data_IF_354146645478
#
_entry.id   IF_354146645478
#
_cell.length_a   1.000
_cell.length_b   1.000
_cell.length_c   1.000
_cell.angle_alpha   90.00
_cell.angle_beta   90.00
_cell.angle_gamma   90.00
#
_symmetry.space_group_name_H-M   'P 1'
#
loop_
_entity.id
_entity.type
_entity.pdbx_description
1 polymer ?
#
# COMPACT_ATOMS: atom_id res chain seq x y z
N UNK A 1 -17.95 -38.85 -51.15
CA UNK A 1 -17.21 -37.84 -50.56
C UNK A 1 -17.50 -37.55 -48.44
N UNK A 2 -16.30 -37.85 -48.03
CA UNK A 2 -17.13 -38.16 -46.53
C UNK A 2 -16.16 -36.88 -45.63
N UNK A 3 -17.42 -35.82 -44.94
CA UNK A 3 -17.14 -34.70 -44.52
C UNK A 3 -16.71 -35.44 -43.05
N UNK A 4 -15.37 -35.68 -42.63
CA UNK A 4 -14.68 -35.56 -41.61
C UNK A 4 -14.88 -34.63 -40.49
N UNK A 5 -15.27 -34.68 -39.30
CA UNK A 5 -15.37 -34.01 -37.97
C UNK A 5 -14.15 -33.52 -37.49
N UNK A 6 -13.99 -32.38 -37.64
CA UNK A 6 -12.71 -31.84 -36.58
C UNK A 6 -13.07 -32.15 -35.19
N UNK A 7 -12.13 -32.58 -34.46
CA UNK A 7 -12.20 -32.42 -32.68
C UNK A 7 -11.44 -31.58 -32.16
N UNK A 8 -11.96 -30.89 -31.57
CA UNK A 8 -11.97 -29.87 -30.73
C UNK A 8 -10.67 -30.33 -29.79
N UNK A 9 -9.26 -30.07 -29.73
CA UNK A 9 -8.16 -30.20 -28.74
C UNK A 9 -8.77 -29.39 -27.25
N UNK A 10 -8.82 -30.09 -26.13
CA UNK A 10 -9.42 -30.11 -25.07
C UNK A 10 -8.02 -29.10 -24.30
N UNK A 11 -8.70 -28.12 -23.68
CA UNK A 11 -7.55 -27.20 -23.21
C UNK A 11 -7.19 -27.42 -21.92
N UNK A 12 -5.65 -27.87 -21.87
CA UNK A 12 -4.75 -28.29 -20.89
C UNK A 12 -5.14 -27.56 -19.40
N UNK A 13 -5.49 -28.24 -18.36
CA UNK A 13 -5.95 -28.24 -16.98
C UNK A 13 -4.38 -28.18 -16.67
N UNK A 14 -4.29 -26.35 -16.13
CA UNK A 14 -3.04 -25.72 -15.14
C UNK A 14 -3.54 -27.16 -13.78
N UNK A 15 -2.43 -27.78 -13.22
CA UNK A 15 -2.26 -28.32 -12.07
C UNK A 15 -2.07 -26.66 -11.18
N UNK A 16 -3.06 -27.52 -10.10
CA UNK A 16 -3.70 -26.38 -9.20
C UNK A 16 -1.90 -26.33 -8.39
N UNK A 17 -1.66 -24.99 -8.47
CA UNK A 17 -0.23 -24.45 -7.84
C UNK A 17 -0.57 -24.73 -6.38
N UNK A 18 0.71 -25.91 -6.34
CA UNK A 18 0.97 -26.28 -4.55
C UNK A 18 1.07 -25.19 -3.42
N UNK A 19 0.44 -25.54 -2.66
CA UNK A 19 0.77 -24.26 -1.51
C UNK A 19 1.62 -24.50 -0.68
N UNK A 20 2.47 -23.52 -0.38
CA UNK A 20 3.74 -23.17 1.04
C UNK A 20 3.68 -23.34 2.35
N UNK A 21 3.88 -24.35 3.02
CA UNK A 21 3.59 -23.85 4.52
C UNK A 21 4.62 -22.84 4.68
N UNK A 22 4.64 -21.85 5.38
CA UNK A 22 5.70 -20.41 5.36
C UNK A 22 6.05 -19.84 7.05
N UNK A 23 7.25 -19.53 7.09
CA UNK A 23 7.58 -19.73 8.52
C UNK A 23 7.98 -20.52 9.45
N UNK A 24 9.01 -20.01 10.01
CA UNK A 24 9.74 -20.87 11.36
C UNK A 24 8.56 -21.34 12.38
N UNK A 25 8.89 -22.81 12.84
CA UNK A 25 8.11 -23.48 13.25
C UNK A 25 8.02 -22.97 15.20
N UNK A 26 9.39 -22.07 15.45
CA UNK A 26 9.10 -21.36 17.30
C UNK A 26 7.87 -20.35 16.94
N UNK A 27 7.61 -20.01 18.56
CA UNK A 27 6.98 -19.24 18.48
C UNK A 27 7.02 -18.03 18.11
N UNK A 28 6.30 -16.89 17.99
CA UNK A 28 6.66 -15.20 17.74
C UNK A 28 7.02 -14.68 19.03
N UNK A 29 7.96 -13.79 18.66
CA UNK A 29 8.50 -13.13 19.30
C UNK A 29 7.53 -11.94 20.13
N UNK A 30 7.53 -11.54 21.73
CA UNK A 30 6.72 -10.88 22.20
C UNK A 30 6.95 -9.30 21.64
N UNK A 31 5.97 -8.67 21.62
CA UNK A 31 6.33 -7.56 21.25
C UNK A 31 5.89 -6.78 22.08
N UNK A 32 5.21 -6.56 22.96
CA UNK A 32 4.40 -6.01 24.15
C UNK A 32 5.74 -4.98 24.91
N UNK A 33 6.42 -5.02 24.89
CA UNK A 33 7.40 -4.33 25.38
C UNK A 33 7.82 -2.84 23.99
N UNK A 34 7.67 -3.66 23.19
CA UNK A 34 8.85 -2.23 22.15
C UNK A 34 7.07 -1.68 21.99
N UNK A 35 5.90 -2.11 21.72
CA UNK A 35 4.27 -1.62 21.73
C UNK A 35 4.44 -0.53 22.74
N UNK A 36 4.99 -0.73 23.63
CA UNK A 36 4.66 0.04 25.08
C UNK A 36 5.18 1.11 25.06
N UNK A 37 6.18 1.35 24.40
CA UNK A 37 7.14 2.57 23.62
C UNK A 37 6.38 4.18 23.78
N UNK A 38 6.81 4.99 24.13
CA UNK A 38 5.93 6.18 23.90
C UNK A 38 5.97 6.42 22.55
N UNK A 39 7.27 6.61 21.72
CA UNK A 39 7.24 6.76 20.35
C UNK A 39 6.97 5.83 19.15
N UNK A 40 6.93 4.73 19.67
CA UNK A 40 6.54 3.80 18.75
C UNK A 40 4.52 3.92 18.74
N UNK A 41 4.34 4.15 19.74
CA UNK A 41 3.04 4.41 19.74
C UNK A 41 2.41 5.26 19.05
N UNK A 42 3.17 6.60 19.04
CA UNK A 42 3.16 8.03 18.30
C UNK A 42 3.23 7.34 16.88
N UNK A 43 4.06 6.59 16.30
CA UNK A 43 4.50 6.51 14.95
C UNK A 43 3.87 5.32 14.22
N UNK A 44 3.12 4.56 15.68
CA UNK A 44 1.76 3.42 14.92
C UNK A 44 0.23 4.73 14.94
N UNK A 45 0.76 5.19 15.39
CA UNK A 45 -0.60 6.15 15.41
C UNK A 45 -0.79 6.72 14.03
N UNK A 46 0.16 7.42 13.94
CA UNK A 46 0.58 7.69 12.34
C UNK A 46 0.53 7.11 11.22
N UNK A 47 1.17 5.93 10.90
CA UNK A 47 0.90 5.16 9.84
C UNK A 47 -0.47 4.73 10.44
N UNK A 48 -1.10 4.55 11.12
CA UNK A 48 -2.55 3.75 10.85
C UNK A 48 -3.47 4.55 10.41
N UNK A 49 -3.28 6.09 10.65
CA UNK A 49 -3.90 7.58 10.02
C UNK A 49 -3.96 6.95 8.83
N UNK A 50 -2.78 7.06 8.40
CA UNK A 50 -2.45 7.52 6.73
C UNK A 50 -2.85 6.43 5.95
N UNK A 51 -3.18 5.09 6.75
CA UNK A 51 -3.24 3.48 5.90
C UNK A 51 -4.74 3.65 5.97
N UNK A 52 -5.56 4.32 6.93
CA UNK A 52 -6.77 4.72 7.14
C UNK A 52 -7.37 5.74 6.01
N UNK A 53 -6.76 6.84 6.32
CA UNK A 53 -7.11 7.76 5.31
C UNK A 53 -7.14 7.34 3.78
N UNK A 54 -6.00 6.57 3.05
CA UNK A 54 -5.79 6.23 2.08
C UNK A 54 -7.13 4.62 1.69
N UNK A 55 -6.80 3.98 2.75
CA UNK A 55 -8.04 2.76 2.34
C UNK A 55 -9.92 3.56 2.63
N UNK A 56 -9.77 4.86 2.98
CA UNK A 56 -11.32 5.50 3.25
C UNK A 56 -12.32 5.11 4.57
N UNK A 57 -11.55 4.07 5.80
CA UNK A 57 -11.99 3.62 6.67
C UNK A 57 -10.52 2.98 7.41
N UNK A 58 -11.03 2.80 8.65
CA UNK A 58 -9.95 2.43 9.71
C UNK A 58 -10.48 1.02 10.21
N UNK A 59 -10.01 0.29 11.15
CA UNK A 59 -10.10 -0.69 12.18
C UNK A 59 -10.81 -0.41 13.14
N UNK A 60 -11.55 -1.78 13.31
CA UNK A 60 -12.32 -1.88 15.03
C UNK A 60 -11.63 -2.30 15.89
N UNK A 61 -9.95 -2.95 15.08
CA UNK A 61 -8.90 -3.45 16.54
C UNK A 61 -8.27 -1.91 16.83
N UNK A 62 -6.91 -2.58 17.49
CA UNK A 62 -6.18 -1.29 18.52
C UNK A 62 -4.80 -1.99 18.25
N UNK A 63 -3.85 -1.01 18.49
CA UNK A 63 -2.29 -1.46 18.21
C UNK A 63 -1.81 -1.91 16.99
N UNK A 64 -0.93 -2.85 17.12
CA UNK A 64 -0.22 -3.24 15.72
C UNK A 64 -1.32 -4.46 15.14
N UNK A 65 -2.27 -5.06 15.49
CA UNK A 65 -3.28 -5.51 14.99
C UNK A 65 -3.96 -4.82 14.05
N UNK A 66 -4.44 -3.61 14.51
CA UNK A 66 -4.85 -2.99 13.68
C UNK A 66 -4.47 -2.27 11.94
N UNK A 67 -3.03 -2.03 12.11
CA UNK A 67 -2.21 -2.02 10.75
C UNK A 67 -2.09 -3.25 9.97
N UNK A 68 -1.89 -4.49 10.35
CA UNK A 68 -2.04 -5.10 9.99
C UNK A 68 -3.36 -6.05 9.31
N UNK A 69 -4.65 -5.44 9.93
CA UNK A 69 -5.76 -5.38 9.51
C UNK A 69 -5.84 -4.78 7.90
N UNK A 70 -5.96 -3.19 8.42
CA UNK A 70 -5.79 -2.43 7.20
C UNK A 70 -5.26 -2.44 6.17
N UNK A 71 -3.81 -3.44 6.36
CA UNK A 71 -2.35 -3.97 5.47
C UNK A 71 -3.39 -4.87 4.75
N UNK A 72 -3.88 -6.08 5.24
CA UNK A 72 -4.82 -7.06 4.72
C UNK A 72 -6.31 -6.72 3.59
N UNK A 73 -6.66 -5.11 4.70
CA UNK A 73 -7.81 -4.73 3.15
C UNK A 73 -7.07 -4.49 2.35
N UNK A 74 -6.14 -3.22 2.83
CA UNK A 74 -5.50 -2.16 1.41
C UNK A 74 -4.94 -3.43 0.10
N UNK A 75 -4.67 -4.47 0.49
CA UNK A 75 -4.26 -5.54 -0.61
C UNK A 75 -5.49 -6.09 -0.89
N UNK A 76 -6.28 -6.18 -0.50
CA UNK A 76 -7.75 -6.24 -1.37
C UNK A 76 -8.50 -5.52 -1.89
N UNK A 77 -8.37 -4.37 -1.72
CA UNK A 77 -8.99 -3.50 -1.92
C UNK A 77 -8.86 -3.15 -3.77
N UNK A 78 -7.65 -2.99 -4.53
CA UNK A 78 -7.74 -3.20 -5.79
C UNK A 78 -7.71 -4.56 -6.74
N UNK A 79 -7.93 -4.33 -7.48
CA UNK A 79 -7.66 -5.33 -8.44
C UNK A 79 -6.45 -5.98 -9.07
N UNK A 80 -5.56 -4.93 -9.30
CA UNK A 80 -4.12 -4.98 -9.62
C UNK A 80 -3.31 -5.08 -8.53
N UNK A 81 -2.20 -5.62 -8.50
CA UNK A 81 -0.83 -5.66 -7.82
C UNK A 81 -0.39 -4.41 -8.00
N UNK A 82 -0.61 -3.58 -8.36
CA UNK A 82 0.51 -2.37 -9.39
C UNK A 82 -0.31 -1.07 -8.25
N UNK A 83 -1.58 -1.16 -8.44
CA UNK A 83 -2.26 0.35 -7.57
C UNK A 83 -2.04 -0.04 -6.18
N UNK A 84 -2.44 -1.50 -5.47
CA UNK A 84 -1.94 -1.27 -4.43
C UNK A 84 -0.28 -0.88 -3.94
N UNK A 85 0.35 -1.57 -4.47
CA UNK A 85 2.19 -0.87 -4.63
C UNK A 85 1.95 0.95 -4.82
N UNK A 86 1.34 0.99 -5.79
CA UNK A 86 1.26 2.98 -5.58
C UNK A 86 0.59 3.43 -4.23
N UNK A 87 -0.39 2.90 -3.93
CA UNK A 87 -1.33 3.72 -3.18
C UNK A 87 -0.35 3.18 -1.89
N UNK A 88 0.51 1.90 -1.15
CA UNK A 88 1.40 2.03 -0.79
C UNK A 88 2.26 2.89 -0.66
N UNK A 89 3.42 3.15 -1.33
CA UNK A 89 4.10 3.92 -1.88
C UNK A 89 3.71 5.33 -1.55
N UNK A 90 2.01 6.01 -1.47
CA UNK A 90 1.82 7.42 -1.23
C UNK A 90 1.44 7.02 -0.26
N UNK A 91 1.06 6.32 0.92
CA UNK A 91 0.93 6.14 2.23
C UNK A 91 2.63 6.19 2.61
N UNK A 92 3.31 5.63 2.27
CA UNK A 92 4.94 5.97 3.04
C UNK A 92 5.14 7.19 2.55
N UNK A 93 5.36 7.99 1.16
CA UNK A 93 5.60 9.61 1.30
C UNK A 93 4.64 10.23 2.06
N UNK A 94 3.88 10.06 2.51
CA UNK A 94 2.58 10.67 3.35
C UNK A 94 3.08 10.67 4.92
N UNK A 95 3.99 9.84 5.34
CA UNK A 95 4.37 9.68 6.14
C UNK A 95 5.18 10.81 6.64
N UNK A 96 6.17 11.79 5.77
CA UNK A 96 6.91 12.61 5.87
C UNK A 96 6.07 14.04 5.02
N UNK A 97 6.72 14.84 6.05
CA UNK A 97 6.83 16.34 5.29
C UNK A 97 6.89 16.30 3.71
N UNK A 98 5.95 16.79 3.05
CA UNK A 98 5.83 16.66 1.63
C UNK A 98 7.60 17.07 1.06
N UNK A 99 7.87 18.13 1.08
CA UNK A 99 9.57 18.81 0.59
C UNK A 99 10.78 17.54 1.45
N UNK A 100 10.54 16.96 2.61
CA UNK A 100 11.53 16.28 3.07
C UNK A 100 12.52 14.87 2.04
N UNK A 101 11.66 14.23 1.59
CA UNK A 101 12.09 12.95 0.79
C UNK A 101 13.11 13.78 -0.89
N UNK A 102 12.45 14.97 -0.90
CA UNK A 102 13.09 15.43 -2.07
C UNK A 102 14.55 16.15 -1.46
N UNK A 103 14.71 16.93 -0.57
CA UNK A 103 14.76 17.66 -0.15
C UNK A 103 16.09 16.74 0.59
N UNK A 104 16.15 15.59 1.02
CA UNK A 104 16.54 14.37 1.60
C UNK A 104 17.93 14.13 -0.04
N UNK A 105 17.27 13.68 -1.36
CA UNK A 105 17.40 13.31 -2.30
C UNK A 105 18.30 14.15 -2.51
N UNK A 106 18.30 15.48 -2.70
CA UNK A 106 19.25 16.46 -3.23
C UNK A 106 20.37 16.95 -2.57
N UNK A 107 19.78 16.87 -1.11
CA UNK A 107 21.40 17.01 0.40
C UNK A 107 22.30 15.68 0.04
N UNK A 108 21.74 14.71 0.44
CA UNK A 108 22.51 13.50 1.07
C UNK A 108 22.66 12.41 -0.38
N UNK A 109 21.48 11.80 -0.71
CA UNK A 109 21.77 10.72 -1.46
C UNK A 109 22.43 10.89 -3.11
N UNK A 110 22.49 12.04 -3.73
CA UNK A 110 23.48 12.66 -4.48
C UNK A 110 24.69 12.88 -4.37
N UNK A 111 24.72 13.69 -3.76
CA UNK A 111 26.02 13.83 -3.43
C UNK A 111 26.82 13.32 -2.42
N UNK A 112 26.22 12.56 -1.55
CA UNK A 112 27.00 11.30 -0.68
C UNK A 112 26.49 10.20 -0.77
N UNK A 113 26.35 9.35 -1.77
CA UNK A 113 25.25 8.29 -2.00
C UNK A 113 25.88 6.64 -1.03
N UNK A 114 27.04 6.59 -0.52
CA UNK A 114 27.41 5.86 0.28
C UNK A 114 27.27 5.99 1.54
N UNK A 115 27.34 7.56 1.81
CA UNK A 115 26.89 8.00 3.23
C UNK A 115 25.34 7.78 3.60
N UNK A 116 24.98 8.04 2.51
CA UNK A 116 23.42 7.79 2.71
C UNK A 116 22.84 6.86 2.57
N UNK A 117 23.25 5.36 1.55
CA UNK A 117 22.90 4.09 2.08
C UNK A 117 23.19 3.74 3.88
N UNK A 118 24.53 4.13 4.32
CA UNK A 118 24.83 3.93 5.67
C UNK A 118 23.83 4.53 6.74
N UNK A 119 23.45 6.15 6.31
CA UNK A 119 22.56 6.63 7.20
C UNK A 119 21.18 5.97 7.33
N UNK A 120 21.03 5.53 6.17
CA UNK A 120 19.48 4.86 5.91
C UNK A 120 19.09 3.37 6.44
N UNK A 121 20.55 2.65 6.43
CA UNK A 121 20.39 1.53 7.29
C UNK A 121 20.46 1.36 8.65
N UNK A 122 21.17 2.50 9.34
CA UNK A 122 21.58 2.86 10.60
C UNK A 122 19.79 3.64 10.89
N UNK A 123 19.60 4.51 10.38
CA UNK A 123 18.19 5.03 10.49
C UNK A 123 17.27 3.40 10.74
N UNK A 124 16.90 3.04 9.68
CA UNK A 124 15.66 1.88 9.47
C UNK A 124 16.21 0.92 10.82
N UNK A 125 17.32 0.32 10.64
CA UNK A 125 17.68 -0.61 11.80
C UNK A 125 17.20 0.33 13.53
N UNK A 126 17.30 1.30 13.63
CA UNK A 126 17.18 2.21 14.77
C UNK A 126 15.34 2.40 15.11
N UNK A 127 15.06 3.06 13.66
CA UNK A 127 13.06 3.32 13.83
C UNK A 127 12.38 2.55 13.65
N UNK A 128 12.47 1.50 12.75
CA UNK A 128 11.75 0.91 12.67
C UNK A 128 11.27 -0.62 12.61
N UNK A 129 12.01 -0.82 14.18
CA UNK A 129 11.67 -2.37 14.88
C UNK A 129 10.49 -2.31 15.44
N UNK A 130 9.60 -1.46 15.79
CA UNK A 130 8.36 -1.91 15.93
C UNK A 130 7.33 -2.30 15.22
N UNK A 131 8.40 -1.83 13.39
CA UNK A 131 7.25 -2.60 12.23
C UNK A 131 7.66 -3.93 12.06
N UNK A 132 8.83 -3.87 12.21
CA UNK A 132 9.58 -5.23 11.80
C UNK A 132 10.51 -6.19 12.33
N UNK A 133 10.00 -5.95 13.74
CA UNK A 133 11.06 -6.48 14.66
C UNK A 133 12.57 -6.42 14.44
N UNK A 134 13.00 -7.25 15.42
CA UNK A 134 14.45 -7.02 15.71
C UNK A 134 15.34 -6.81 14.00
N UNK A 135 16.31 -5.68 14.45
CA UNK A 135 17.04 -5.36 13.01
C UNK A 135 18.49 -5.44 13.44
N UNK A 136 18.88 -6.12 12.37
CA UNK A 136 20.62 -5.33 12.87
C UNK A 136 21.56 -4.93 11.41
N UNK A 137 22.19 -3.76 11.57
CA UNK A 137 23.19 -3.20 10.48
C UNK A 137 24.13 -4.31 10.28
N UNK A 138 24.43 -4.47 8.69
CA UNK A 138 25.59 -5.42 8.09
C UNK A 138 25.97 -4.99 7.36
N UNK A 139 27.09 -5.65 6.54
CA UNK A 139 27.37 -5.68 5.22
C UNK A 139 26.37 -6.21 4.12
N UNK A 140 26.72 -5.65 3.25
CA UNK A 140 26.21 -6.38 2.12
C UNK A 140 26.64 -6.12 0.78
N UNK A 141 26.27 -7.08 -0.26
CA UNK A 141 26.75 -6.85 -1.70
C UNK A 141 25.68 -5.86 -2.34
N UNK A 142 26.51 -4.40 -2.87
CA UNK A 142 26.06 -3.22 -3.85
C UNK A 142 26.45 -3.65 -4.85
N UNK A 143 25.56 -2.47 -5.81
CA UNK A 143 26.25 -2.52 -7.18
C UNK A 143 27.18 -2.52 -7.94
N UNK A 144 27.45 -3.35 -8.89
CA UNK A 144 28.83 -3.83 -9.00
C UNK A 144 29.73 -4.46 -8.01
N UNK A 145 29.18 -5.85 -7.49
CA UNK A 145 29.53 -6.42 -6.81
C UNK A 145 30.33 -5.81 -5.26
N UNK A 146 30.40 -5.11 -5.12
CA UNK A 146 31.68 -4.57 -3.74
C UNK A 146 30.43 -4.89 -2.93
N UNK A 147 31.43 -4.91 -1.78
CA UNK A 147 31.07 -4.87 -0.56
C UNK A 147 31.16 -3.23 0.53
N UNK A 148 29.35 -2.78 0.73
CA UNK A 148 28.99 -2.03 0.78
C UNK A 148 28.95 -1.56 2.62
N UNK A 149 30.16 -1.72 3.05
CA UNK A 149 30.18 -1.89 4.69
C UNK A 149 29.40 -1.06 5.40
N UNK A 150 28.17 -1.33 6.11
CA UNK A 150 27.30 -0.77 6.99
C UNK A 150 26.03 -0.47 6.38
N UNK A 151 26.17 -0.63 5.07
CA UNK A 151 24.67 -0.60 4.09
C UNK A 151 24.04 -1.61 3.95
N UNK A 152 23.82 -2.83 4.86
CA UNK A 152 22.96 -3.32 5.11
C UNK A 152 22.20 -3.54 6.29
N UNK A 153 21.00 -3.98 6.33
CA UNK A 153 19.95 -4.17 7.59
C UNK A 153 19.52 -5.22 7.24
N UNK A 154 20.08 -6.57 8.59
CA UNK A 154 19.14 -7.86 8.69
C UNK A 154 17.93 -7.52 9.55
N UNK A 155 16.77 -7.78 8.75
CA UNK A 155 15.35 -8.04 9.91
C UNK A 155 15.40 -9.22 10.37
N UNK A 156 15.73 -9.95 11.14
CA UNK A 156 15.92 -11.25 11.82
C UNK A 156 14.53 -12.12 11.59
N UNK A 157 13.33 -11.61 12.11
CA UNK A 157 11.92 -12.14 12.00
C UNK A 157 11.39 -11.01 12.05
N UNK A 158 10.97 -11.22 10.24
CA UNK A 158 9.41 -9.87 10.07
C UNK A 158 7.97 -10.17 10.80
N UNK A 159 8.31 -9.18 11.85
CA UNK A 159 6.97 -8.88 12.64
C UNK A 159 5.60 -8.98 11.17
N UNK A 160 5.43 -8.10 10.58
CA UNK A 160 4.78 -7.55 9.36
C UNK A 160 4.63 -8.85 8.46
N UNK A 161 5.65 -9.65 8.11
CA UNK A 161 5.45 -10.48 7.07
C UNK A 161 4.76 -11.93 7.94
N UNK A 162 4.97 -12.47 8.99
CA UNK A 162 4.64 -13.06 9.91
C UNK A 162 3.14 -13.19 10.77
N UNK A 163 2.75 -11.66 10.93
CA UNK A 163 1.69 -11.68 10.94
C UNK A 163 0.25 -11.46 9.85
N UNK A 164 1.23 -10.50 8.96
CA UNK A 164 0.35 -10.46 7.58
C UNK A 164 0.01 -12.18 6.96
N UNK A 165 0.84 -13.02 7.18
CA UNK A 165 0.49 -14.17 6.82
C UNK A 165 0.66 -14.39 5.13
N UNK A 166 1.39 -13.40 4.49
CA UNK A 166 0.71 -13.25 2.91
C UNK A 166 2.13 -12.94 2.01
N UNK A 167 2.25 -14.00 1.46
CA UNK A 167 3.62 -13.38 0.41
C UNK A 167 3.29 -12.61 -0.48
N UNK A 168 2.08 -12.02 -0.86
CA UNK A 168 1.50 -11.42 -1.11
C UNK A 168 1.50 -9.98 -1.06
N UNK A 169 1.07 -9.77 0.46
CA UNK A 169 0.97 -8.76 1.17
C UNK A 169 2.71 -7.90 1.58
N UNK A 170 3.87 -8.54 1.83
CA UNK A 170 5.03 -8.92 1.72
C UNK A 170 5.26 -8.49 0.50
N UNK A 171 5.01 -8.42 -0.81
CA UNK A 171 5.52 -8.12 -2.08
C UNK A 171 4.75 -6.36 -2.28
N UNK A 172 3.58 -6.46 -1.80
CA UNK A 172 2.95 -5.70 -2.64
C UNK A 172 2.69 -4.11 -1.76
N UNK A 173 2.67 -4.55 -0.44
CA UNK A 173 2.40 -3.38 0.29
C UNK A 173 3.94 -3.49 1.49
N UNK A 174 5.37 -3.66 1.08
CA UNK A 174 5.96 -3.85 1.70
C UNK A 174 7.56 -3.73 0.56
N UNK A 175 7.80 -5.04 0.36
CA UNK A 175 9.09 -4.77 -0.86
C UNK A 175 9.22 -4.03 -1.89
N UNK A 176 8.10 -3.86 -2.88
CA UNK A 176 7.89 -3.18 -3.95
C UNK A 176 7.84 -1.79 -3.80
N UNK A 177 6.77 -1.46 -2.86
CA UNK A 177 6.50 0.37 -2.49
C UNK A 177 7.68 0.41 -1.76
N UNK A 178 8.71 0.34 -1.20
CA UNK A 178 9.65 0.33 -0.22
C UNK A 178 10.64 0.55 -1.28
N UNK A 179 10.95 -0.35 -1.90
CA UNK A 179 11.84 -0.24 -2.83
C UNK A 179 11.80 0.96 -3.88
N UNK A 180 10.78 1.28 -4.15
CA UNK A 180 10.73 2.38 -5.29
C UNK A 180 10.04 3.96 -4.68
N UNK A 181 10.02 3.39 -2.90
CA UNK A 181 10.35 4.96 -2.78
C UNK A 181 11.58 5.84 -2.21
N UNK A 182 12.53 4.42 -1.69
CA UNK A 182 13.83 4.60 -1.85
C UNK A 182 14.44 5.34 -3.29
N UNK A 183 14.17 4.81 -4.46
CA UNK A 183 14.38 5.00 -5.40
C UNK A 183 14.41 6.01 -5.91
N UNK A 184 12.53 6.34 -6.03
CA UNK A 184 12.20 7.74 -6.59
C UNK A 184 11.86 8.62 -5.81
N UNK A 185 11.69 8.44 -5.07
CA UNK A 185 11.17 9.88 -3.68
C UNK A 185 12.63 10.39 -3.07
N UNK A 186 13.34 9.20 -2.54
CA UNK A 186 14.58 9.69 -1.84
C UNK A 186 15.68 9.38 -2.24
N UNK A 187 15.89 9.37 -3.66
CA UNK A 187 16.94 8.73 -4.79
C UNK A 187 18.17 7.84 -4.37
N UNK A 188 18.10 6.99 -4.31
CA UNK A 188 19.22 5.58 -3.75
C UNK A 188 18.15 4.61 -3.97
N UNK A 189 18.86 3.66 -4.55
CA UNK A 189 18.74 2.14 -4.88
C UNK A 189 18.51 1.15 -3.19
N UNK A 190 17.67 0.72 -3.02
CA UNK A 190 17.29 -0.69 -2.23
C UNK A 190 16.80 -2.13 -2.59
N UNK A 191 17.55 -2.66 -2.72
CA UNK A 191 16.77 -3.97 -2.90
C UNK A 191 16.36 -5.10 -1.92
N UNK A 192 15.47 -5.44 -1.35
CA UNK A 192 14.77 -6.26 0.23
C UNK A 192 14.76 -7.60 -0.61
N UNK A 193 15.55 -8.06 0.57
CA UNK A 193 14.79 -9.80 -0.01
C UNK A 193 14.69 -10.86 1.17
N UNK A 194 13.50 -10.88 0.88
CA UNK A 194 12.46 -11.52 2.39
C UNK A 194 13.01 -12.97 2.19
N UNK A 195 13.05 -13.81 3.43
CA UNK A 195 12.83 -15.42 3.13
C UNK A 195 11.85 -15.75 4.20
N UNK A 196 11.07 -16.70 3.26
CA UNK A 196 10.08 -16.88 3.64
C UNK A 196 9.93 -18.62 4.27
N UNK A 197 11.14 -19.09 4.49
CA UNK A 197 11.43 -19.91 5.61
C UNK A 197 11.43 -19.69 7.37
N UNK A 198 12.23 -18.49 7.05
CA UNK A 198 12.76 -17.90 8.52
C UNK A 198 12.12 -16.75 8.97
N UNK A 199 11.43 -16.30 7.70
CA UNK A 199 10.58 -15.14 8.08
C UNK A 199 12.01 -13.70 7.93
N UNK A 200 13.21 -13.72 8.01
CA UNK A 200 14.11 -12.79 8.17
C UNK A 200 13.80 -12.11 6.85
N UNK A 201 14.23 -10.83 6.76
CA UNK A 201 14.04 -10.05 5.11
C UNK A 201 15.49 -8.92 5.38
N UNK A 202 16.41 -9.14 4.01
CA UNK A 202 17.75 -8.18 4.06
C UNK A 202 17.00 -6.93 3.28
N UNK A 203 17.54 -6.20 3.63
CA UNK A 203 17.49 -4.53 3.38
C UNK A 203 19.30 -4.47 2.62
N UNK A 204 19.59 -4.34 1.77
CA UNK A 204 21.20 -4.05 0.69
C UNK A 204 20.73 -2.39 0.13
N UNK A 205 20.64 -1.20 1.24
CA UNK A 205 21.33 0.46 0.43
C UNK A 205 22.36 0.31 -0.26
N UNK A 206 21.97 0.93 -1.72
CA UNK A 206 23.27 0.71 -2.45
C UNK A 206 23.10 0.04 -3.71
N UNK A 207 22.07 -1.08 -3.74
CA UNK A 207 22.12 -2.17 -4.46
C UNK A 207 20.51 -1.62 -5.03
N UNK A 208 20.32 -2.25 -6.77
CA UNK A 208 19.77 -1.47 -7.68
C UNK A 208 18.21 -3.10 -7.60
N UNK A 209 17.24 -2.15 -7.17
CA UNK A 209 16.11 -3.80 -7.36
C UNK A 209 15.92 -4.47 -8.84
N UNK A 210 16.24 -6.06 -8.73
CA UNK A 210 16.16 -6.44 -10.19
C UNK A 210 14.23 -6.74 -10.54
N UNK A 211 14.68 -7.21 -11.87
CA UNK A 211 13.69 -7.12 -12.79
C UNK A 211 12.74 -8.34 -12.10
N UNK A 212 11.31 -8.00 -11.45
CA UNK A 212 10.80 -9.21 -11.06
C UNK A 212 10.71 -10.36 -11.36
N UNK A 213 11.03 -10.81 -12.97
CA UNK A 213 10.93 -12.10 -13.68
C UNK A 213 12.03 -12.51 -13.13
N UNK A 214 13.53 -12.02 -12.29
CA UNK A 214 14.54 -12.33 -11.99
C UNK A 214 14.67 -12.70 -10.83
N UNK A 215 13.59 -11.90 -9.76
CA UNK A 215 13.74 -12.29 -8.19
C UNK A 215 12.78 -13.18 -7.59
N UNK A 216 13.76 -13.98 -6.96
CA UNK A 216 12.95 -15.19 -6.29
C UNK A 216 11.42 -14.91 -5.60
N UNK A 217 11.83 -13.72 -5.15
CA UNK A 217 10.35 -13.55 -4.29
C UNK A 217 8.99 -13.21 -5.00
N UNK A 218 9.12 -13.32 -6.19
CA UNK A 218 8.11 -13.40 -7.04
C UNK A 218 7.62 -14.82 -7.78
N UNK A 219 8.55 -16.08 -7.27
CA UNK A 219 8.27 -17.19 -7.55
C UNK A 219 7.84 -18.26 -6.96
N UNK A 220 7.82 -17.46 -5.33
CA UNK A 220 7.26 -17.75 -4.72
C UNK A 220 5.85 -18.47 -4.46
N UNK A 221 5.50 -19.69 -4.37
CA UNK A 221 4.10 -20.44 -4.17
C UNK A 221 3.62 -19.96 -3.21
N UNK A 222 1.92 -19.91 -3.06
CA UNK A 222 1.17 -19.35 -2.16
C UNK A 222 1.48 -19.96 -0.74
N UNK A 223 1.15 -18.96 0.42
CA UNK A 223 0.96 -19.29 1.81
C UNK A 223 -0.03 -20.57 2.08
N UNK A 224 0.02 -21.92 2.83
CA UNK A 224 -1.30 -22.63 3.20
C UNK A 224 -1.83 -21.63 4.50
N UNK A 225 -1.72 -20.54 4.73
CA UNK A 225 -2.12 -19.95 5.91
C UNK A 225 -2.55 -18.40 4.98
N UNK A 226 -2.35 -17.86 4.15
CA UNK A 226 -2.55 -16.91 3.22
C UNK A 226 -3.75 -16.13 3.35
N UNK A 227 -4.56 -15.01 4.20
CA UNK A 227 -5.75 -14.69 4.19
C UNK A 227 -6.45 -14.17 2.73
N UNK A 228 -5.44 -14.15 1.80
CA UNK A 228 -5.63 -13.50 0.31
C UNK A 228 -6.36 -14.74 -0.48
N UNK A 229 -5.88 -16.15 0.06
CA UNK A 229 -6.00 -17.19 -1.13
C UNK A 229 -7.07 -17.17 -1.30
N UNK A 230 -8.28 -16.72 -0.83
CA UNK A 230 -9.76 -17.26 -1.43
C UNK A 230 -10.59 -16.28 -2.71
N UNK A 231 -8.93 -15.12 -3.43
CA UNK A 231 -9.61 -14.55 -4.61
C UNK A 231 -8.95 -14.53 -5.25
N UNK A 232 -10.01 -14.65 -6.71
CA UNK A 232 -9.37 -15.08 -8.17
C UNK A 232 -9.30 -13.22 -8.41
N UNK A 233 -7.58 -13.40 -8.86
CA UNK A 233 -7.74 -11.70 -8.99
C UNK A 233 -6.64 -11.49 -10.60
N UNK A 234 -7.30 -10.82 -11.23
CA UNK A 234 -7.06 -10.95 -13.20
C UNK A 234 -5.58 -10.62 -12.84
N UNK A 235 -4.76 -11.10 -13.55
CA UNK A 235 -3.03 -10.76 -13.65
C UNK A 235 -3.47 -9.35 -15.07
N UNK A 236 -1.91 -8.73 -15.07
CA UNK A 236 -2.06 -8.05 -16.36
C UNK A 236 -2.66 -8.10 -17.45
N UNK A 237 -2.72 -9.19 -17.82
CA UNK A 237 -3.55 -10.34 -19.10
C UNK A 237 -5.13 -10.60 -18.60
N UNK A 238 -5.20 -10.57 -17.46
CA UNK A 238 -6.78 -10.91 -17.44
C UNK A 238 -7.02 -12.17 -17.33
N UNK A 239 -6.09 -12.86 -15.92
CA UNK A 239 -6.21 -14.62 -16.35
C UNK A 239 -6.55 -14.14 -14.68
N UNK A 240 -7.20 -15.05 -14.39
CA UNK A 240 -7.84 -15.63 -12.66
C UNK A 240 -6.34 -16.92 -12.64
N UNK A 241 -6.14 -16.02 -10.95
CA UNK A 241 -5.89 -17.69 -10.47
C UNK A 241 -5.48 -17.65 -9.23
N UNK A 242 -5.03 -18.60 -8.30
CA UNK A 242 -5.52 -18.72 -6.67
C UNK A 242 -4.69 -17.94 -5.29
N UNK A 243 -3.33 -17.29 -6.40
CA UNK A 243 -2.75 -16.32 -5.62
C UNK A 243 -1.68 -15.19 -6.16
N UNK A 244 -2.70 -14.62 -6.95
CA UNK A 244 -2.06 -13.52 -8.17
C UNK A 244 -1.84 -12.05 -7.41
N UNK A 245 -0.50 -12.18 -6.55
CA UNK A 245 -0.06 -11.46 -6.52
C UNK A 245 0.99 -11.28 -6.47
N UNK A 246 1.87 -12.41 -6.84
CA UNK A 246 3.45 -12.88 -6.65
C UNK A 246 4.07 -12.86 -7.98
N UNK A 247 3.17 -13.44 -9.12
CA UNK A 247 3.20 -14.18 -10.30
C UNK A 247 3.40 -13.21 -11.16
N UNK A 248 4.54 -12.81 -11.84
CA UNK A 248 5.02 -12.00 -13.14
C UNK A 248 4.09 -12.33 -14.36
N UNK A 249 4.20 -11.92 -15.38
CA UNK A 249 4.34 -11.80 -17.14
C UNK A 249 5.81 -11.90 -16.95
N UNK A 250 5.95 -12.81 -17.74
CA UNK A 250 7.49 -12.95 -18.18
C UNK A 250 7.41 -12.06 -19.83
N UNK A 251 8.03 -10.72 -19.73
CA UNK A 251 8.57 -9.80 -20.65
C UNK A 251 7.28 -8.74 -20.44
N UNK A 252 8.16 -7.71 -19.74
CA UNK A 252 7.85 -6.24 -20.08
C UNK A 252 8.38 -5.76 -18.64
N UNK A 253 9.28 -5.17 -18.55
CA UNK A 253 9.77 -3.94 -17.46
C UNK A 253 8.46 -3.84 -16.93
N UNK A 254 7.98 -4.16 -15.71
CA UNK A 254 7.59 -3.48 -14.83
C UNK A 254 7.79 -2.10 -14.44
N UNK A 255 8.25 -1.62 -14.67
CA UNK A 255 9.56 -0.05 -14.77
C UNK A 255 8.41 1.07 -15.83
N UNK A 256 7.10 0.64 -16.29
CA UNK A 256 6.34 1.69 -17.54
C UNK A 256 6.18 2.79 -16.18
N UNK A 257 6.70 3.96 -16.51
CA UNK A 257 6.75 5.35 -15.79
C UNK A 257 4.91 5.00 -16.22
N UNK A 258 4.17 5.51 -15.80
CA UNK A 258 2.83 6.36 -16.16
C UNK A 258 3.02 8.04 -15.37
N UNK A 259 2.09 8.75 -16.64
CA UNK A 259 2.91 9.79 -16.13
C UNK A 259 2.15 10.91 -14.75
N UNK A 260 2.75 11.37 -13.77
CA UNK A 260 2.58 12.24 -12.82
C UNK A 260 1.12 11.53 -11.82
N UNK A 261 1.38 10.64 -11.11
CA UNK A 261 0.47 10.91 -9.96
C UNK A 261 -0.02 11.94 -8.92
N UNK A 262 -1.03 12.75 -9.18
CA UNK A 262 -1.72 13.69 -8.47
C UNK A 262 -1.77 13.12 -7.34
N UNK A 263 -0.85 13.21 -6.14
CA UNK A 263 -0.92 12.84 -4.77
C UNK A 263 -1.61 13.58 -3.60
N UNK A 264 -2.46 14.98 -4.65
CA UNK A 264 -3.55 15.52 -3.96
C UNK A 264 -4.91 15.58 -4.91
N UNK A 265 -4.96 14.44 -5.96
CA UNK A 265 -6.47 14.37 -6.45
C UNK A 265 -7.19 14.11 -5.08
N UNK A 266 -8.58 14.36 -4.98
CA UNK A 266 -9.39 13.89 -3.81
C UNK A 266 -9.78 12.55 -4.77
N UNK A 267 -9.70 11.31 -3.68
CA UNK A 267 -10.35 10.32 -3.92
C UNK A 267 -11.49 10.06 -4.70
N UNK A 268 -12.17 10.05 -6.09
CA UNK A 268 -13.09 10.07 -6.49
C UNK A 268 -14.14 8.84 -6.18
N UNK A 269 -15.21 8.83 -5.51
CA UNK A 269 -16.01 7.70 -5.32
C UNK A 269 -16.33 6.89 -6.07
N UNK A 270 -15.41 4.93 -6.21
CA UNK A 270 -16.07 4.38 -7.23
C UNK A 270 -17.65 4.53 -7.53
N UNK A 271 -18.03 4.78 -8.78
CA UNK A 271 -19.46 5.09 -9.06
C UNK A 271 -20.07 3.81 -9.71
N UNK A 272 -20.87 3.14 -9.08
CA UNK A 272 -21.54 1.70 -8.92
C UNK A 272 -22.60 1.39 -9.94
N UNK A 273 -22.90 2.96 -10.79
CA UNK A 273 -23.94 2.55 -11.72
C UNK A 273 -23.39 2.32 -13.15
N UNK A 274 -21.77 1.82 -13.50
CA UNK A 274 -21.30 1.48 -14.54
C UNK A 274 -21.72 0.09 -14.79
N UNK A 275 -22.96 -0.20 -14.78
CA UNK A 275 -23.49 -1.71 -15.61
C UNK A 275 -24.48 -1.42 -15.81
N UNK A 276 -24.82 -0.66 -16.57
CA UNK A 276 -26.14 -0.79 -17.52
C UNK A 276 -26.37 -0.52 -18.90
N UNK A 277 -25.98 -1.61 -19.80
CA UNK A 277 -26.51 -2.47 -20.79
C UNK A 277 -26.27 -1.18 -22.03
N UNK A 278 -25.47 -2.08 -22.88
CA UNK A 278 -25.37 -1.69 -24.15
C UNK A 278 -27.24 -1.73 -24.66
N UNK A 279 -26.62 -0.53 -25.99
CA UNK A 279 -28.11 -0.92 -26.96
C UNK A 279 -27.56 0.30 -28.17
N UNK A 280 -27.50 -0.38 -28.97
CA UNK A 280 -27.18 0.41 -31.02
C UNK A 280 -27.89 1.33 -31.03
N UNK A 281 -26.98 2.05 -31.75
CA UNK A 281 -27.69 3.55 -32.63
C UNK A 281 -28.82 3.43 -33.39
N UNK A 282 -29.29 4.75 -33.28
CA UNK A 282 -30.19 4.88 -34.85
C UNK A 282 -30.16 6.51 -35.10
N UNK A 283 -29.41 7.80 -35.70
CA UNK A 283 -29.89 8.04 -36.72
C UNK A 283 -30.02 9.46 -36.99
N UNK A 284 -29.90 10.64 -37.17
CA UNK A 284 -30.44 11.74 -37.81
C UNK A 284 -31.84 12.33 -36.99
N UNK A 285 -31.90 13.74 -37.06
CA UNK A 285 -32.69 14.70 -37.73
C UNK A 285 -32.90 15.62 -36.30
N UNK A 286 -32.04 17.04 -36.66
CA UNK A 286 -32.54 18.33 -37.10
C UNK A 286 -34.00 18.87 -36.65
N UNK A 287 -34.01 19.98 -36.27
CA UNK A 287 -34.57 21.06 -36.61
C UNK A 287 -36.06 21.29 -35.98
N UNK A 288 -35.95 22.60 -35.27
CA UNK A 288 -36.92 23.55 -35.81
C UNK A 288 -38.70 23.36 -34.67
N UNK A 289 -38.24 25.15 -33.51
CA UNK A 289 -39.39 25.80 -33.85
C UNK A 289 -40.51 25.53 -32.69
N UNK A 290 -40.77 25.95 -31.86
CA UNK A 290 -42.31 26.54 -31.02
C UNK A 290 -42.03 26.96 -29.66
N UNK A 291 -42.63 28.00 -28.95
CA UNK A 291 -42.39 29.03 -28.68
C UNK A 291 -42.52 29.87 -28.02
N UNK A 292 -42.57 30.93 -27.73
CA UNK A 292 -42.26 32.08 -26.80
C UNK A 292 -44.20 32.41 -25.89
N UNK A 293 -43.80 33.41 -24.88
CA UNK A 293 -43.98 33.50 -23.18
C UNK A 293 -45.27 33.98 -22.87
N UNK A 294 -45.21 34.29 -21.59
CA UNK A 294 -46.29 34.91 -20.96
C UNK A 294 -45.92 35.32 -19.93
N UNK A 295 -45.11 36.82 -19.17
CA UNK A 295 -45.84 37.19 -17.38
C UNK A 295 -46.92 37.35 -17.05
N UNK A 296 -46.82 36.88 -15.30
CA UNK A 296 -47.17 38.77 -15.06
C UNK A 296 -47.10 38.28 -13.51
N UNK A 297 -47.14 39.52 -12.82
CA UNK A 297 -47.76 39.79 -11.40
C UNK A 297 -46.85 39.62 -10.35
N UNK A 298 -46.00 40.65 -9.76
CA UNK A 298 -46.48 42.02 -8.46
C UNK A 298 -46.56 41.01 -7.37
N UNK A 299 -46.47 41.38 -5.89
CA UNK A 299 -45.54 42.87 -5.31
C UNK A 299 -45.49 42.16 -3.90
N UNK A 300 -44.70 43.12 -3.19
CA UNK A 300 -44.50 43.43 -1.89
C UNK A 300 -44.11 43.34 -0.74
N UNK A 301 -42.94 44.00 -0.36
CA UNK A 301 -42.15 43.88 0.90
C UNK A 301 -42.67 43.80 2.10
N UNK A 302 -42.01 43.08 2.64
CA UNK A 302 -41.79 43.59 4.80
C UNK A 302 -40.55 42.49 5.21
N UNK A 303 -39.49 43.50 5.74
CA UNK A 303 -38.72 43.23 6.63
C UNK A 303 -38.75 42.24 7.92
N UNK A 304 -38.05 41.55 8.29
CA UNK A 304 -37.15 41.60 10.09
C UNK A 304 -35.86 40.79 9.70
N UNK A 305 -34.73 41.87 10.68
CA UNK A 305 -33.73 40.65 11.20
C UNK A 305 -34.17 39.76 12.35
N UNK A 306 -33.54 39.13 12.19
CA UNK A 306 -33.17 38.43 14.09
C UNK A 306 -31.45 37.85 14.21
N UNK A 307 -30.67 38.03 14.66
CA UNK A 307 -29.19 38.04 15.20
C UNK A 307 -30.27 36.73 16.47
N UNK A 308 -28.84 35.80 16.67
CA UNK A 308 -29.10 34.88 17.55
C UNK A 308 -27.46 34.47 18.18
N UNK A 309 -27.28 35.48 19.01
CA UNK A 309 -26.20 35.00 19.64
C UNK A 309 -25.90 33.14 20.66
N UNK A 310 -24.76 33.57 20.54
CA UNK A 310 -24.21 32.90 21.59
C UNK A 310 -24.39 32.42 23.01
N UNK A 311 -24.54 31.52 24.16
CA UNK A 311 -24.20 31.79 25.70
C UNK A 311 -22.98 30.85 25.66
N UNK A 312 -22.17 31.58 26.88
CA UNK A 312 -21.26 30.98 27.40
C UNK A 312 -20.28 29.93 28.03
N UNK A 313 -19.47 29.61 28.59
CA UNK A 313 -18.93 28.77 29.74
C UNK A 313 -19.18 29.72 30.61
N UNK A 314 -19.30 28.92 32.01
CA UNK A 314 -18.72 29.37 33.53
C UNK A 314 -18.26 28.14 33.91
N UNK A 315 -17.24 28.58 34.85
CA UNK A 315 -16.28 27.95 35.63
C UNK A 315 -16.41 28.25 37.26
N UNK A 316 -16.01 26.58 37.98
CA UNK A 316 -15.77 26.34 39.61
C UNK A 316 -16.01 27.82 40.16
N UNK A 317 -16.65 27.75 41.22
CA UNK A 317 -16.13 27.57 42.32
C UNK A 317 -17.51 27.80 43.54
N UNK A 318 -17.89 26.86 44.76
CA UNK A 318 -17.68 27.29 46.21
C UNK A 318 -18.41 26.55 47.00
N UNK A 319 -17.87 25.78 47.73
CA UNK A 319 -17.88 25.20 48.97
C UNK A 319 -18.74 24.49 49.93
N UNK A 320 -17.72 23.43 49.96
CA UNK A 320 -18.32 22.47 50.96
C UNK A 320 -19.55 23.00 51.88
N UNK A 321 -20.20 22.14 52.10
CA UNK A 321 -20.63 21.42 53.60
C UNK A 321 -21.69 20.68 53.66
N UNK A 322 -21.17 19.24 54.21
CA UNK A 322 -21.75 18.62 55.00
C UNK A 322 -22.60 17.20 54.37
N UNK A 323 -22.42 15.84 55.18
CA UNK A 323 -23.38 14.84 55.70
C UNK A 323 -22.73 13.55 55.18
N UNK A 324 -22.34 12.35 55.69
CA UNK A 324 -22.10 11.24 55.53
C UNK A 324 -21.33 10.82 55.36
#
# INVERSE_FOLDING_TARGET
>A
MLRVRAAGEAADGAAPAALRQAGPAAAAPDYAGVDAQPLNRVVMALFRRKMAEAIGSDSQLQGYPAIIDLTRRLNRQYPTARDTQLTTRAILNSLFPGWLPGAFRAMFSRPLPALSCRLNAFATALTCQWLMGPCKVNDVEIDGGQVGAGMGVLVERCRYLEEAGCASICINSCKVPTQEFFEKDMGLPLTMTPNYDDFSCQFAFGKTPQPQAEDEAFSTPCFTQCPSRRRAFDDANGKPGDCVNIAVSRGKNLFVETPEFDVLAPHRPRDKDANKGEGLGFLFSCFACCGAPAEDTAETAATAERHYSLPPSESLTNLANKED
#
